data_IF_609423997895
#
_entry.id   IF_609423997895
#
_cell.length_a   1.000
_cell.length_b   1.000
_cell.length_c   1.000
_cell.angle_alpha   90.00
_cell.angle_beta   90.00
_cell.angle_gamma   90.00
#
_symmetry.space_group_name_H-M   'P 1'
#
loop_
_entity.id
_entity.type
_entity.pdbx_description
1 polymer ?
#
# COMPACT_ATOMS: atom_id res chain seq x y z
N UNK A 1 -24.89 -14.81 21.99
CA UNK A 1 -23.16 -15.09 21.93
C UNK A 1 -22.47 -14.36 21.94
N UNK A 2 -21.80 -14.11 22.69
CA UNK A 2 -20.48 -13.19 23.38
C UNK A 2 -19.93 -12.97 22.86
N UNK A 3 -19.85 -11.43 21.80
CA UNK A 3 -18.78 -10.82 20.81
C UNK A 3 -17.86 -10.71 22.11
N UNK A 4 -16.42 -11.47 21.57
CA UNK A 4 -15.43 -11.65 22.31
C UNK A 4 -14.67 -9.79 21.51
N UNK A 5 -14.79 -8.98 22.76
CA UNK A 5 -13.92 -7.70 22.08
C UNK A 5 -12.65 -8.02 22.51
N UNK A 6 -11.95 -8.09 20.86
CA UNK A 6 -10.29 -9.02 21.14
C UNK A 6 -9.51 -7.19 21.51
N UNK A 7 -9.20 -7.09 22.56
CA UNK A 7 -8.46 -5.96 22.65
C UNK A 7 -6.59 -6.05 22.37
N UNK A 8 -7.12 -5.44 21.11
CA UNK A 8 -5.78 -5.68 20.02
C UNK A 8 -4.71 -4.14 20.56
N UNK A 9 -3.79 -5.00 21.97
CA UNK A 9 -2.39 -3.69 21.67
C UNK A 9 -1.46 -3.73 21.02
N UNK A 10 -1.09 -2.88 20.24
CA UNK A 10 0.25 -2.65 19.33
C UNK A 10 1.15 -2.23 19.92
N UNK A 11 2.51 -2.33 19.56
CA UNK A 11 3.81 -1.56 20.59
C UNK A 11 5.04 -1.96 19.38
N UNK A 12 4.88 -0.92 18.64
CA UNK A 12 6.30 -0.86 17.47
C UNK A 12 7.51 0.15 17.37
N UNK A 13 8.40 -0.48 17.29
CA UNK A 13 9.85 0.06 17.35
C UNK A 13 10.09 0.15 16.28
N UNK A 14 10.95 1.40 15.61
CA UNK A 14 11.44 1.70 14.48
C UNK A 14 12.51 2.20 15.17
N UNK A 15 13.81 1.57 14.22
CA UNK A 15 14.66 1.97 13.72
C UNK A 15 15.46 2.89 12.36
N UNK A 16 15.04 4.18 12.50
CA UNK A 16 15.96 4.20 10.97
C UNK A 16 17.03 5.25 11.00
N UNK A 17 17.73 4.83 10.15
CA UNK A 17 18.94 5.71 10.11
C UNK A 17 18.90 5.56 8.36
N UNK A 18 20.09 6.38 7.87
CA UNK A 18 20.33 6.98 6.66
C UNK A 18 20.09 5.98 5.55
N UNK A 19 20.91 4.64 5.75
CA UNK A 19 20.84 3.15 4.91
C UNK A 19 19.94 2.14 5.22
N UNK A 20 19.39 2.29 6.53
CA UNK A 20 18.61 1.11 7.34
C UNK A 20 17.50 1.69 8.14
N UNK A 21 16.81 0.84 8.32
CA UNK A 21 15.25 0.57 8.78
C UNK A 21 14.90 -0.57 9.47
N UNK A 22 15.10 -1.11 10.09
CA UNK A 22 14.82 -2.27 11.30
C UNK A 22 13.36 -1.28 12.29
N UNK A 23 12.45 -2.41 11.85
CA UNK A 23 11.14 -2.30 12.75
C UNK A 23 10.63 -3.50 13.64
N UNK A 24 10.02 -3.29 14.47
CA UNK A 24 10.02 -4.58 15.39
C UNK A 24 8.39 -4.32 16.08
N UNK A 25 7.49 -5.23 15.73
CA UNK A 25 6.05 -5.13 15.77
C UNK A 25 5.53 -6.12 16.81
N UNK A 26 5.34 -5.78 17.84
CA UNK A 26 4.58 -6.57 18.99
C UNK A 26 2.90 -6.17 18.98
N UNK A 27 2.35 -7.61 18.40
CA UNK A 27 0.41 -7.99 18.71
C UNK A 27 0.27 -8.42 19.01
N UNK A 28 -0.29 -8.14 20.89
CA UNK A 28 -1.27 -8.70 21.41
C UNK A 28 -2.57 -8.85 21.03
N UNK A 29 -3.16 -10.30 20.58
CA UNK A 29 -3.97 -10.51 20.60
C UNK A 29 -4.71 -12.04 21.69
N UNK A 30 -3.69 -12.34 22.31
CA UNK A 30 -3.73 -12.99 22.98
C UNK A 30 -3.07 -13.52 24.20
N UNK A 31 -2.94 -13.99 25.40
CA UNK A 31 -1.94 -13.98 26.35
C UNK A 31 -0.27 -14.22 25.80
N UNK A 32 -0.31 -14.23 24.50
CA UNK A 32 0.89 -14.57 24.08
C UNK A 32 0.55 -13.59 22.81
N UNK A 33 2.02 -12.58 22.42
CA UNK A 33 2.11 -11.59 21.77
C UNK A 33 2.34 -12.28 20.46
N UNK A 34 1.83 -11.75 19.27
CA UNK A 34 2.58 -12.51 17.57
C UNK A 34 3.72 -11.28 17.66
N UNK A 35 5.04 -11.42 17.04
CA UNK A 35 6.35 -10.78 16.57
C UNK A 35 6.21 -10.38 15.03
N UNK A 36 6.51 -9.36 14.72
CA UNK A 36 6.86 -9.13 13.32
C UNK A 36 7.98 -8.61 13.11
N UNK A 37 9.08 -8.66 12.50
CA UNK A 37 10.33 -8.49 12.65
C UNK A 37 9.96 -8.10 11.44
N UNK A 38 10.97 -6.67 10.63
CA UNK A 38 10.93 -5.79 9.69
C UNK A 38 12.31 -5.72 9.34
N UNK A 39 12.98 -5.82 8.69
CA UNK A 39 14.08 -5.21 8.05
C UNK A 39 14.48 -4.78 6.36
N UNK A 40 14.67 -3.32 6.46
CA UNK A 40 14.27 -2.92 5.20
C UNK A 40 16.03 -2.05 5.18
N UNK A 41 16.84 -2.35 4.29
CA UNK A 41 17.91 -2.07 3.63
C UNK A 41 18.32 -1.04 2.50
N UNK A 42 18.24 0.51 2.52
CA UNK A 42 18.66 0.93 1.88
C UNK A 42 19.94 1.46 1.15
N UNK A 43 20.13 1.36 0.09
CA UNK A 43 21.54 1.46 -0.64
C UNK A 43 21.49 2.14 -2.28
N UNK A 44 22.26 3.73 -2.11
CA UNK A 44 21.15 4.82 -3.26
C UNK A 44 20.43 4.18 -3.76
N UNK A 45 19.40 3.59 -4.86
CA UNK A 45 18.06 3.92 -4.78
C UNK A 45 17.75 2.12 -4.75
N UNK A 46 18.43 1.65 -4.68
CA UNK A 46 17.50 0.39 -4.05
C UNK A 46 17.18 0.10 -2.67
N UNK A 47 16.25 -0.34 -2.37
CA UNK A 47 16.15 -0.71 -1.59
C UNK A 47 15.56 -2.40 -1.10
N UNK A 48 16.02 -3.20 -0.40
CA UNK A 48 15.55 -3.93 0.21
C UNK A 48 15.12 -4.57 1.34
N UNK A 49 13.92 -5.00 1.37
CA UNK A 49 12.76 -5.35 3.05
C UNK A 49 12.87 -7.17 2.87
N UNK A 50 12.87 -7.45 4.25
CA UNK A 50 12.47 -8.69 4.67
C UNK A 50 11.89 -8.70 6.14
N UNK A 51 10.47 -9.34 6.07
CA UNK A 51 9.43 -9.65 7.05
C UNK A 51 9.42 -10.91 7.55
N UNK A 52 9.50 -11.22 8.64
CA UNK A 52 9.71 -12.11 9.53
C UNK A 52 8.34 -12.05 10.33
N UNK A 53 7.30 -13.09 10.21
CA UNK A 53 6.39 -13.02 10.92
C UNK A 53 5.84 -14.21 11.87
N UNK A 54 6.33 -14.15 13.19
CA UNK A 54 6.67 -15.58 14.19
C UNK A 54 5.15 -15.32 14.91
N UNK A 55 4.46 -16.08 14.81
CA UNK A 55 3.30 -16.96 15.88
C UNK A 55 3.66 -17.25 17.14
N UNK A 56 3.92 -16.73 18.16
CA UNK A 56 4.67 -16.99 19.60
C UNK A 56 3.83 -18.54 20.10
N UNK A 57 2.43 -18.05 20.29
CA UNK A 57 1.41 -19.16 20.60
C UNK A 57 1.44 -20.40 19.94
N UNK A 58 2.06 -20.69 18.99
CA UNK A 58 2.55 -21.64 18.13
C UNK A 58 3.47 -22.07 17.61
N UNK A 59 4.66 -21.80 18.17
CA UNK A 59 6.16 -21.56 18.29
C UNK A 59 6.67 -21.48 16.84
N UNK A 60 6.16 -21.28 15.91
CA UNK A 60 5.87 -20.71 14.45
C UNK A 60 6.10 -19.97 13.79
N UNK A 61 6.86 -19.69 12.63
CA UNK A 61 7.41 -18.73 11.52
C UNK A 61 6.14 -18.97 10.60
N UNK A 62 5.13 -18.04 10.68
CA UNK A 62 4.01 -18.03 10.57
C UNK A 62 4.52 -17.94 8.61
N UNK A 63 4.74 -16.75 8.37
CA UNK A 63 5.08 -16.17 6.95
C UNK A 63 6.33 -14.95 7.44
N UNK A 64 7.58 -15.31 5.74
CA UNK A 64 8.14 -14.74 5.64
C UNK A 64 8.20 -13.63 4.19
N UNK A 65 8.13 -12.58 4.53
CA UNK A 65 7.56 -12.10 2.61
C UNK A 65 9.37 -11.13 2.67
N UNK A 66 9.60 -10.83 1.16
CA UNK A 66 10.75 -10.33 0.84
C UNK A 66 10.32 -9.02 -0.43
N UNK A 67 10.75 -8.45 -0.03
CA UNK A 67 10.54 -6.77 -0.95
C UNK A 67 11.58 -6.49 -1.23
N UNK A 68 11.81 -6.07 -3.05
CA UNK A 68 12.79 -4.99 -3.52
C UNK A 68 12.24 -4.32 -4.10
N UNK A 69 12.79 -3.17 -3.99
CA UNK A 69 12.73 -1.75 -4.59
C UNK A 69 13.84 -1.09 -5.03
N UNK A 70 13.13 -0.65 -6.12
CA UNK A 70 14.22 0.20 -7.23
C UNK A 70 13.90 2.01 -7.01
N UNK A 71 13.86 2.80 -6.41
CA UNK A 71 13.33 4.00 -6.42
C UNK A 71 14.34 5.19 -7.17
N UNK A 72 14.20 5.15 -8.68
CA UNK A 72 14.67 6.70 -9.03
C UNK A 72 13.94 8.19 -8.47
N UNK A 73 14.25 8.97 -9.38
CA UNK A 73 14.03 10.17 -9.50
C UNK A 73 12.11 10.35 -9.28
N UNK A 74 12.13 9.77 -10.77
CA UNK A 74 11.26 9.95 -12.13
C UNK A 74 10.16 8.12 -12.12
N UNK A 75 11.35 7.42 -11.54
CA UNK A 75 10.78 5.76 -11.71
C UNK A 75 11.08 5.09 -10.90
N UNK A 76 10.05 4.45 -10.45
CA UNK A 76 10.17 3.45 -8.92
C UNK A 76 10.07 1.99 -9.86
N UNK A 77 10.35 1.29 -9.44
CA UNK A 77 10.06 -0.65 -9.31
C UNK A 77 9.84 -1.39 -7.64
N UNK A 78 9.14 -2.28 -7.89
CA UNK A 78 8.99 -3.08 -6.39
C UNK A 78 8.56 -4.28 -6.91
N UNK A 79 8.86 -5.19 -6.37
CA UNK A 79 9.10 -6.22 -6.11
C UNK A 79 8.89 -7.19 -5.01
N UNK A 80 7.42 -7.99 -4.63
CA UNK A 80 7.42 -8.25 -3.17
C UNK A 80 6.62 -9.69 -3.22
N UNK A 81 7.51 -10.54 -2.39
CA UNK A 81 7.21 -12.06 -2.51
C UNK A 81 6.72 -12.29 -1.19
N UNK A 82 5.25 -12.87 -0.60
CA UNK A 82 4.98 -12.60 0.26
C UNK A 82 4.51 -14.51 0.82
N UNK A 83 4.24 -14.45 2.39
CA UNK A 83 4.17 -16.00 2.29
C UNK A 83 4.96 -16.81 1.51
N UNK A 84 5.94 -17.16 1.88
CA UNK A 84 6.85 -18.15 1.72
C UNK A 84 7.16 -18.61 0.13
N UNK A 85 7.03 -17.15 -0.84
CA UNK A 85 7.10 -17.34 -2.14
C UNK A 85 5.78 -18.10 -2.72
N UNK A 86 4.97 -18.12 -2.16
CA UNK A 86 3.16 -18.15 -2.63
C UNK A 86 3.15 -17.14 -3.80
N UNK A 87 2.75 -15.92 -3.07
CA UNK A 87 2.42 -14.58 -3.62
C UNK A 87 3.72 -13.58 -4.51
N UNK A 88 3.63 -13.13 -5.58
CA UNK A 88 4.37 -12.37 -6.32
C UNK A 88 3.64 -10.99 -6.16
N UNK A 89 4.27 -9.76 -6.18
CA UNK A 89 3.59 -8.84 -6.03
C UNK A 89 4.76 -7.75 -7.10
N UNK A 90 4.56 -7.45 -8.45
CA UNK A 90 5.05 -6.42 -8.82
C UNK A 90 4.61 -4.95 -9.67
N UNK A 91 5.37 -4.39 -8.71
CA UNK A 91 4.73 -2.61 -9.71
C UNK A 91 5.83 -2.03 -10.26
N UNK A 92 5.24 -1.07 -11.09
CA UNK A 92 5.96 0.18 -11.70
C UNK A 92 5.39 1.24 -11.49
N UNK A 93 6.36 2.55 -10.90
CA UNK A 93 5.43 3.74 -11.03
C UNK A 93 6.34 4.46 -11.83
N UNK A 94 6.03 5.48 -12.70
CA UNK A 94 6.60 6.53 -13.83
C UNK A 94 6.05 7.54 -13.87
N UNK A 95 6.60 8.81 -13.19
CA UNK A 95 6.57 10.17 -13.40
C UNK A 95 7.37 10.28 -15.33
N UNK A 96 5.93 11.26 -15.61
CA UNK A 96 6.26 11.23 -17.17
C UNK A 96 6.40 12.85 -17.35
N UNK A 97 5.86 13.60 -16.62
CA UNK A 97 5.80 15.10 -16.38
C UNK A 97 5.15 15.60 -14.87
N UNK A 98 5.95 16.79 -14.16
CA UNK A 98 5.02 17.23 -13.14
C UNK A 98 3.59 17.01 -13.04
N UNK A 99 3.13 17.41 -14.16
CA UNK A 99 1.58 16.91 -13.57
C UNK A 99 0.91 15.83 -14.28
N UNK A 100 1.90 14.42 -14.60
CA UNK A 100 1.18 13.28 -14.86
C UNK A 100 2.26 12.14 -14.60
N UNK A 101 1.42 11.12 -13.74
CA UNK A 101 1.98 10.04 -12.91
C UNK A 101 1.37 9.01 -13.40
N UNK A 102 1.86 7.82 -13.65
CA UNK A 102 0.95 6.82 -13.47
C UNK A 102 1.99 5.58 -13.04
N UNK A 103 0.94 4.46 -12.39
CA UNK A 103 1.62 3.17 -11.79
C UNK A 103 0.78 1.91 -12.39
N UNK A 104 1.77 1.00 -12.50
CA UNK A 104 0.93 -0.09 -12.68
C UNK A 104 1.62 -1.76 -11.79
N UNK A 105 0.39 -2.14 -11.35
CA UNK A 105 0.67 -2.77 -10.16
C UNK A 105 0.20 -4.28 -10.94
N UNK A 106 0.75 -5.63 -10.74
CA UNK A 106 -0.16 -7.03 -11.14
C UNK A 106 0.89 -7.78 -9.89
N UNK A 107 -0.21 -8.39 -8.95
CA UNK A 107 0.05 -9.73 -7.95
C UNK A 107 -0.54 -10.67 -8.73
N UNK A 108 0.21 -12.09 -8.74
CA UNK A 108 -0.50 -13.07 -8.75
C UNK A 108 0.11 -14.25 -7.77
N UNK A 109 -0.49 -15.17 -7.43
CA UNK A 109 0.08 -16.27 -6.42
C UNK A 109 0.14 -17.52 -7.27
N UNK A 110 0.72 -18.51 -6.80
CA UNK A 110 1.20 -19.76 -7.52
C UNK A 110 0.72 -20.91 -7.15
N UNK A 111 -0.26 -21.02 -5.57
CA UNK A 111 -1.21 -22.49 -5.36
C UNK A 111 -2.91 -21.50 -5.80
N UNK A 112 -2.93 -20.44 -6.12
CA UNK A 112 -3.89 -20.17 -6.35
C UNK A 112 -4.37 -19.39 -7.63
N UNK A 113 -5.19 -19.53 -8.26
CA UNK A 113 -5.18 -19.00 -9.73
C UNK A 113 -6.01 -17.70 -9.63
N UNK A 114 -5.44 -16.71 -8.68
CA UNK A 114 -5.55 -15.56 -8.74
C UNK A 114 -4.23 -14.51 -8.93
N UNK A 115 -4.77 -13.85 -10.39
CA UNK A 115 -4.21 -12.50 -10.61
C UNK A 115 -4.93 -11.57 -10.62
N UNK A 116 -4.60 -10.30 -9.86
CA UNK A 116 -4.66 -9.23 -9.69
C UNK A 116 -3.62 -8.28 -10.56
N UNK A 117 -4.48 -7.38 -10.89
CA UNK A 117 -3.20 -6.41 -11.58
C UNK A 117 -4.26 -5.18 -11.74
N UNK A 118 -3.63 -3.70 -11.76
CA UNK A 118 -4.47 -2.49 -11.58
C UNK A 118 -3.17 -1.76 -12.33
N UNK A 119 -3.67 -0.61 -12.48
CA UNK A 119 -3.22 0.47 -13.50
C UNK A 119 -3.52 1.95 -13.11
N UNK A 120 -2.92 3.30 -12.48
CA UNK A 120 -3.46 4.10 -11.78
C UNK A 120 -2.47 4.74 -12.84
N UNK A 121 -3.48 5.96 -13.37
CA UNK A 121 -2.92 7.11 -13.92
C UNK A 121 -3.30 8.26 -12.76
N UNK A 122 -2.47 9.35 -12.11
CA UNK A 122 -2.54 10.63 -11.98
C UNK A 122 -2.31 11.71 -12.55
N UNK A 123 -3.54 12.92 -12.82
CA UNK A 123 -3.27 13.99 -13.75
C UNK A 123 -3.54 15.22 -12.92
N UNK A 124 -2.32 16.36 -12.52
CA UNK A 124 -2.67 17.07 -12.11
C UNK A 124 -3.38 17.92 -13.15
N UNK A 125 -4.55 18.36 -12.88
CA UNK A 125 -5.59 19.81 -13.53
C UNK A 125 -4.83 20.69 -13.67
N UNK A 126 -4.28 21.17 -12.85
CA UNK A 126 -4.05 23.13 -12.80
C UNK A 126 -2.20 22.93 -12.25
N UNK A 127 -1.51 23.90 -12.54
CA UNK A 127 -0.29 24.44 -12.71
C UNK A 127 -0.24 24.44 -11.60
N UNK A 128 -0.68 25.30 -9.99
CA UNK A 128 -0.85 24.98 -8.76
C UNK A 128 -0.87 23.62 -8.10
N UNK A 129 -1.19 22.35 -8.75
CA UNK A 129 -1.63 21.12 -8.25
C UNK A 129 -2.68 21.15 -7.32
N UNK A 130 -3.72 22.70 -7.01
CA UNK A 130 -4.92 22.45 -6.53
C UNK A 130 -5.95 21.38 -7.01
N UNK A 131 -6.18 21.13 -8.38
CA UNK A 131 -6.96 19.44 -8.30
C UNK A 131 -6.32 18.73 -8.90
N UNK A 132 -6.00 17.25 -8.30
CA UNK A 132 -5.61 15.88 -8.68
C UNK A 132 -6.89 15.51 -8.74
N UNK A 133 -6.66 14.83 -10.18
CA UNK A 133 -7.93 13.71 -10.86
C UNK A 133 -6.64 12.15 -10.94
N UNK A 134 -7.39 11.50 -10.29
CA UNK A 134 -6.83 9.99 -10.27
C UNK A 134 -7.76 8.68 -10.93
N UNK A 135 -7.36 8.37 -11.73
CA UNK A 135 -8.29 6.88 -12.40
C UNK A 135 -7.02 5.67 -11.88
N UNK A 136 -8.01 4.42 -11.50
CA UNK A 136 -7.78 2.99 -10.82
C UNK A 136 -8.91 2.61 -12.05
N UNK A 137 -7.95 1.82 -12.63
CA UNK A 137 -8.37 0.63 -13.73
C UNK A 137 -8.08 -1.07 -12.87
N UNK A 138 -8.98 -1.81 -12.50
CA UNK A 138 -8.60 -3.23 -11.69
C UNK A 138 -9.01 -4.49 -12.71
N UNK A 139 -8.28 -5.64 -12.23
CA UNK A 139 -8.40 -6.82 -13.02
C UNK A 139 -10.33 -7.24 -13.21
N UNK A 140 -10.36 -6.95 -12.47
CA UNK A 140 -11.97 -7.23 -12.05
C UNK A 140 -12.85 -6.22 -12.75
N UNK A 141 -12.60 -5.38 -14.09
CA UNK A 141 -13.52 -4.04 -14.79
C UNK A 141 -13.75 -3.00 -13.71
N UNK A 142 -13.44 -3.08 -13.07
CA UNK A 142 -13.63 -1.96 -11.99
C UNK A 142 -12.80 -0.27 -12.14
N UNK A 143 -13.77 0.53 -12.73
CA UNK A 143 -12.92 1.75 -12.76
C UNK A 143 -13.20 2.53 -11.61
N UNK A 144 -12.25 3.03 -10.63
CA UNK A 144 -12.26 4.06 -9.70
C UNK A 144 -11.73 5.59 -10.16
N UNK A 145 -12.37 6.87 -9.90
CA UNK A 145 -12.32 8.04 -10.35
C UNK A 145 -12.12 8.63 -9.19
N UNK A 146 -11.09 9.66 -8.96
CA UNK A 146 -10.90 10.31 -7.66
C UNK A 146 -10.56 11.73 -7.95
N UNK A 147 -11.03 12.50 -7.51
CA UNK A 147 -11.19 14.17 -8.04
C UNK A 147 -10.68 14.41 -6.22
N UNK A 148 -9.15 15.29 -6.19
CA UNK A 148 -9.02 16.06 -4.85
C UNK A 148 -8.80 17.43 -5.42
N UNK A 149 -9.36 18.03 -4.88
CA UNK A 149 -9.84 19.79 -4.90
C UNK A 149 -9.55 20.33 -3.68
N UNK A 150 -8.57 21.82 -3.60
CA UNK A 150 -7.83 22.29 -2.67
C UNK A 150 -8.73 23.43 -3.11
N UNK A 151 -9.68 23.46 -2.15
CA UNK A 151 -10.52 25.24 -2.36
C UNK A 151 -10.03 26.49 -2.02
N UNK A 152 -9.66 25.71 -0.59
CA UNK A 152 -8.83 27.53 -0.36
C UNK A 152 -7.62 26.63 0.81
N UNK A 153 -6.76 27.84 1.55
CA UNK A 153 -5.65 27.05 2.00
C UNK A 153 -6.04 26.46 3.36
N UNK A 154 -5.88 25.14 3.71
CA UNK A 154 -6.47 24.32 4.66
C UNK A 154 -7.61 23.43 4.71
N UNK A 155 -8.68 23.71 3.58
CA UNK A 155 -9.60 23.08 2.69
C UNK A 155 -9.71 22.05 1.79
N UNK A 156 -9.29 20.78 1.74
CA UNK A 156 -9.39 19.70 1.06
C UNK A 156 -10.45 18.89 0.87
N UNK A 157 -10.57 18.90 -0.52
CA UNK A 157 -12.16 17.90 -0.92
C UNK A 157 -11.90 16.95 -1.50
N UNK A 158 -12.18 15.54 -1.67
CA UNK A 158 -11.83 14.66 -2.39
C UNK A 158 -13.46 14.08 -2.94
N UNK A 159 -13.49 13.63 -3.90
CA UNK A 159 -14.55 13.28 -4.43
C UNK A 159 -14.18 11.73 -5.31
N UNK A 160 -14.84 10.93 -5.13
CA UNK A 160 -14.39 9.25 -5.33
C UNK A 160 -15.90 8.71 -5.95
N UNK A 161 -15.52 7.89 -7.36
CA UNK A 161 -16.83 7.16 -7.60
C UNK A 161 -16.01 5.56 -8.04
N UNK A 162 -16.77 4.96 -8.03
CA UNK A 162 -16.35 3.51 -8.15
C UNK A 162 -17.49 3.22 -8.94
N UNK A 163 -16.78 2.63 -10.49
CA UNK A 163 -17.74 2.19 -11.42
C UNK A 163 -17.81 0.58 -11.39
N UNK A 164 -18.53 -0.52 -11.58
CA UNK A 164 -18.34 -1.62 -12.19
C UNK A 164 -19.69 -2.33 -12.96
N UNK A 165 -19.44 -2.75 -13.84
CA UNK A 165 -20.41 -3.83 -14.73
C UNK A 165 -21.12 -4.97 -13.58
N UNK A 166 -20.39 -5.43 -12.33
CA UNK A 166 -20.96 -6.25 -12.17
C UNK A 166 -21.73 -5.66 -10.74
N UNK A 167 -21.67 -4.88 -9.93
CA UNK A 167 -21.48 -4.28 -8.58
C UNK A 167 -22.61 -2.60 -8.70
N UNK A 168 -23.45 -2.34 -8.04
CA UNK A 168 -23.51 -1.21 -7.47
C UNK A 168 -22.51 -0.43 -8.16
N UNK A 169 -23.23 0.93 -8.43
CA UNK A 169 -21.72 2.63 -8.16
C UNK A 169 -21.51 2.98 -7.16
N UNK A 170 -19.99 2.84 -6.32
CA UNK A 170 -20.28 3.57 -4.80
C UNK A 170 -19.63 4.81 -5.58
N UNK A 171 -20.24 5.49 -4.46
CA UNK A 171 -19.66 6.90 -4.48
C UNK A 171 -19.40 7.34 -3.22
N UNK A 172 -18.51 8.40 -2.66
CA UNK A 172 -17.86 8.61 -1.59
C UNK A 172 -17.35 9.86 -1.56
N UNK A 173 -17.46 11.35 -0.60
CA UNK A 173 -17.31 12.51 -0.82
C UNK A 173 -15.84 12.87 0.92
N UNK A 174 -15.08 13.57 0.98
CA UNK A 174 -14.58 13.31 1.74
C UNK A 174 -14.01 14.61 2.12
N UNK A 175 -14.11 15.31 3.30
CA UNK A 175 -13.74 17.02 3.51
C UNK A 175 -12.91 16.60 4.40
N UNK A 176 -11.43 17.41 3.99
CA UNK A 176 -10.17 17.41 5.32
C UNK A 176 -10.45 19.23 5.32
N UNK A 177 -10.33 19.44 6.65
CA UNK A 177 -10.05 20.96 7.54
C UNK A 177 -8.53 20.55 8.02
N UNK A 178 -7.59 21.29 7.65
CA UNK A 178 -6.42 21.60 8.40
C UNK A 178 -6.86 23.13 9.29
N UNK A 179 -6.46 23.44 10.48
CA UNK A 179 -6.72 24.31 11.45
C UNK A 179 -5.39 25.04 11.68
#
# INVERSE_FOLDING_TARGET
>A
MKQIRTNRTNMKSELKKDAFNGSIDFVFRKAVPNVTQSLVLGYQDYLLGADVHFDSAKQKIDQVDLACAYSAKDFGFHGIITHWAKTYTVGIYQRLTDRFEYAAEATWNRDVPDNNWAVVGQFAVDQDRKHMLKVRLDNLQRISVSLKSQIMEGVKTTFCAMFNDADDTQVGIGLEVER
#
